data_IF_466577417497
#
_entry.id   IF_466577417497
#
_cell.length_a   1.000
_cell.length_b   1.000
_cell.length_c   1.000
_cell.angle_alpha   90.00
_cell.angle_beta   90.00
_cell.angle_gamma   90.00
#
_symmetry.space_group_name_H-M   'P 1'
#
loop_
_entity.id
_entity.type
_entity.pdbx_description
1 polymer ?
#
# COMPACT_ATOMS: atom_id res chain seq x y z
N UNK A 1 7.88 5.25 1.32
CA UNK A 1 7.81 3.68 0.89
C UNK A 1 6.75 3.49 1.26
N UNK A 2 5.90 3.28 2.74
CA UNK A 2 4.89 3.02 2.78
C UNK A 2 3.30 3.52 1.94
N UNK A 3 3.57 5.00 1.42
CA UNK A 3 3.12 6.13 0.65
C UNK A 3 2.59 5.18 -0.66
N UNK A 4 3.75 4.79 -1.05
CA UNK A 4 3.99 4.19 -2.65
C UNK A 4 3.13 2.58 -2.42
N UNK A 5 3.25 2.17 -0.87
CA UNK A 5 2.30 1.04 -1.05
C UNK A 5 0.98 0.84 -0.83
N UNK A 6 0.61 2.16 -0.48
CA UNK A 6 -1.21 2.15 -0.32
C UNK A 6 -1.65 2.56 -1.63
N UNK A 7 -0.55 3.87 -2.15
CA UNK A 7 -0.81 4.37 -3.78
C UNK A 7 -1.09 3.35 -4.82
N UNK A 8 -0.02 2.13 -4.29
CA UNK A 8 -0.26 1.45 -5.36
C UNK A 8 -1.24 0.08 -5.50
N UNK A 9 -1.49 0.04 -4.03
CA UNK A 9 -2.75 -1.01 -3.34
C UNK A 9 -4.55 -0.51 -3.71
N UNK A 10 -4.01 1.03 -3.66
CA UNK A 10 -5.48 1.88 -3.86
C UNK A 10 -5.55 1.93 -5.65
N UNK A 11 -4.78 1.67 -6.64
CA UNK A 11 -5.22 1.47 -7.98
C UNK A 11 -6.04 0.19 -8.66
N UNK A 12 -7.27 0.64 -8.72
CA UNK A 12 -7.79 -0.85 -9.57
C UNK A 12 -7.76 -1.45 -10.46
N UNK A 13 -6.84 -0.75 -11.41
CA UNK A 13 -6.40 -1.27 -12.85
C UNK A 13 -4.92 -2.31 -12.50
N UNK A 14 -4.55 -3.02 -11.47
CA UNK A 14 -3.38 -3.64 -10.74
C UNK A 14 -3.56 -4.92 -10.31
N UNK A 15 -2.84 -5.89 -10.85
CA UNK A 15 -2.46 -7.10 -9.89
C UNK A 15 -2.35 -6.87 -8.78
N UNK A 16 -2.62 -7.09 -7.80
CA UNK A 16 -2.08 -6.94 -6.15
C UNK A 16 -1.70 -8.23 -5.57
N UNK A 17 -0.76 -9.09 -5.99
CA UNK A 17 -0.49 -10.15 -5.82
C UNK A 17 1.39 -9.51 -4.98
N UNK A 18 1.78 -10.24 -4.09
CA UNK A 18 3.13 -10.09 -3.37
C UNK A 18 4.17 -9.38 -4.26
N UNK A 19 4.66 -10.18 -5.61
CA UNK A 19 5.34 -10.36 -6.56
C UNK A 19 5.02 -8.55 -6.81
N UNK A 20 4.04 -7.98 -7.67
CA UNK A 20 3.66 -6.88 -8.11
C UNK A 20 4.42 -5.81 -7.04
N UNK A 21 3.63 -5.97 -6.13
CA UNK A 21 3.77 -5.21 -5.15
C UNK A 21 5.23 -4.66 -4.30
N UNK A 22 6.10 -5.93 -4.17
CA UNK A 22 7.10 -6.07 -4.32
C UNK A 22 8.22 -5.19 -5.24
N UNK A 23 7.69 -5.13 -6.98
CA UNK A 23 8.55 -4.59 -7.94
C UNK A 23 8.06 -3.42 -7.67
N UNK A 24 6.97 -2.99 -7.39
CA UNK A 24 6.66 -1.28 -7.35
C UNK A 24 7.26 -1.03 -6.72
N UNK A 25 7.23 -1.34 -5.16
CA UNK A 25 7.84 -0.41 -4.68
C UNK A 25 9.47 -0.26 -4.46
N UNK A 26 10.09 -1.12 -5.14
CA UNK A 26 11.49 -0.81 -5.34
C UNK A 26 12.43 -1.60 -3.99
N UNK A 27 11.53 -1.84 -3.35
CA UNK A 27 12.34 -2.21 -2.27
C UNK A 27 12.78 -4.18 -1.70
N UNK A 28 13.89 -4.05 -1.40
CA UNK A 28 14.38 -5.30 -0.41
C UNK A 28 13.26 -5.79 -0.06
N UNK A 29 13.01 -7.49 -0.34
CA UNK A 29 12.12 -8.61 0.25
C UNK A 29 11.83 -8.78 1.74
N UNK A 30 12.90 -8.15 2.77
CA UNK A 30 12.94 -8.40 4.10
C UNK A 30 12.03 -7.22 4.43
N UNK A 31 12.02 -5.85 4.32
CA UNK A 31 11.81 -4.37 4.42
C UNK A 31 10.46 -4.21 3.92
N UNK A 32 9.93 -5.19 2.64
CA UNK A 32 8.56 -5.42 1.96
C UNK A 32 8.16 -6.20 2.94
N UNK A 33 8.54 -7.69 3.97
CA UNK A 33 7.71 -8.49 4.17
C UNK A 33 7.27 -7.97 5.57
N UNK A 34 7.93 -6.93 6.09
CA UNK A 34 8.08 -5.85 7.48
C UNK A 34 7.25 -5.29 7.45
N UNK A 35 6.68 -4.25 6.30
CA UNK A 35 5.97 -3.54 6.24
C UNK A 35 4.34 -4.17 5.74
N UNK A 36 4.16 -5.68 4.94
CA UNK A 36 3.10 -6.06 4.84
C UNK A 36 2.48 -6.23 6.23
N UNK A 37 3.16 -7.03 7.05
CA UNK A 37 3.22 -7.69 8.27
C UNK A 37 2.38 -6.65 9.32
N UNK A 38 3.06 -5.57 9.24
CA UNK A 38 2.66 -4.44 10.26
C UNK A 38 0.94 -3.54 9.53
N UNK A 39 1.50 -3.52 8.01
CA UNK A 39 -0.40 -3.51 7.41
C UNK A 39 -1.29 -4.61 7.74
N UNK A 40 -0.88 -5.35 7.98
CA UNK A 40 -1.79 -7.12 8.41
C UNK A 40 -1.89 -6.90 9.52
N UNK A 41 -1.16 -6.53 10.45
CA UNK A 41 -1.15 -6.30 12.40
C UNK A 41 -2.31 -5.57 12.57
N UNK A 42 -2.22 -3.99 11.28
CA UNK A 42 -3.13 -2.95 11.68
C UNK A 42 -4.44 -3.29 11.47
N UNK A 43 -4.88 -4.20 10.78
CA UNK A 43 -6.23 -4.46 9.24
C UNK A 43 -6.44 -3.62 8.83
N UNK A 44 -5.43 -3.25 7.66
CA UNK A 44 -5.44 -2.29 6.62
C UNK A 44 -5.03 -3.07 5.44
N UNK A 45 -4.92 -3.96 5.42
CA UNK A 45 -4.78 -4.78 4.39
C UNK A 45 -5.14 -6.49 4.83
N UNK A 46 -5.75 -7.15 3.20
CA UNK A 46 -6.74 -8.48 3.59
C UNK A 46 -6.09 -9.06 2.92
N UNK A 47 -5.95 -10.27 2.77
CA UNK A 47 -5.45 -11.79 1.70
C UNK A 47 -6.66 -12.16 1.20
N UNK A 48 -6.53 -11.85 -0.38
CA UNK A 48 -7.81 -13.00 -0.84
C UNK A 48 -6.92 -14.26 -1.10
N UNK A 49 -7.54 -15.37 -1.01
CA UNK A 49 -6.82 -16.87 -1.70
C UNK A 49 -7.98 -16.52 -2.94
N UNK A 50 -6.52 -16.84 -4.13
CA UNK A 50 -7.52 -17.16 -5.45
C UNK A 50 -7.49 -18.64 -5.54
N UNK A 51 -8.80 -18.97 -5.52
CA UNK A 51 -8.71 -20.20 -5.95
C UNK A 51 -7.80 -21.44 -7.21
N UNK A 52 -7.23 -22.07 -6.77
CA UNK A 52 -6.46 -22.47 -7.67
C UNK A 52 -4.84 -22.49 -7.58
N UNK A 53 -4.03 -22.15 -8.68
CA UNK A 53 -2.82 -21.99 -9.09
C UNK A 53 -2.26 -20.32 -8.67
N UNK A 54 -3.24 -19.92 -8.77
CA UNK A 54 -3.21 -18.29 -8.63
C UNK A 54 -2.03 -17.55 -7.63
N UNK A 55 -1.52 -16.69 -7.26
CA UNK A 55 -0.90 -15.75 -6.21
C UNK A 55 -1.92 -15.39 -5.50
N UNK A 56 -1.99 -15.69 -4.19
CA UNK A 56 -2.39 -14.39 -2.85
C UNK A 56 -2.79 -13.11 -3.50
N UNK A 57 -4.07 -12.42 -3.61
CA UNK A 57 -4.24 -11.27 -3.70
C UNK A 57 -4.04 -10.50 -2.52
N UNK A 58 -3.42 -8.99 -2.07
CA UNK A 58 -3.79 -7.76 -1.49
C UNK A 58 -5.04 -7.33 -1.74
N UNK A 59 -5.42 -6.76 -0.70
CA UNK A 59 -6.30 -5.56 -0.78
C UNK A 59 -6.65 -4.75 0.12
N UNK A 60 -6.67 -3.57 0.10
CA UNK A 60 -6.68 -2.29 1.21
C UNK A 60 -8.88 -2.84 1.89
N UNK A 61 -8.75 -3.04 2.67
CA UNK A 61 -9.80 -3.07 3.78
C UNK A 61 -10.53 -1.44 3.66
N UNK A 62 -11.69 -1.58 3.99
CA UNK A 62 -12.05 -0.33 4.58
C UNK A 62 -11.33 0.82 5.62
N UNK A 63 -11.13 0.15 6.60
CA UNK A 63 -9.98 0.87 7.91
C UNK A 63 -8.95 1.52 6.82
N UNK A 64 -8.38 0.19 5.95
CA UNK A 64 -7.03 0.68 5.15
C UNK A 64 -7.23 1.79 4.10
N UNK A 65 -8.26 2.06 3.34
CA UNK A 65 -8.63 3.27 2.57
C UNK A 65 -8.76 4.43 2.95
N UNK A 66 -9.42 4.48 4.14
CA UNK A 66 -9.21 5.67 4.92
C UNK A 66 -8.11 6.00 5.61
N UNK A 67 -7.20 5.30 5.98
CA UNK A 67 -6.01 5.55 6.63
C UNK A 67 -5.33 6.20 5.30
N UNK A 68 -5.20 5.45 4.31
CA UNK A 68 -4.27 5.61 2.98
C UNK A 68 -4.84 7.24 2.62
N UNK A 69 -6.14 7.48 2.91
CA UNK A 69 -6.80 8.74 2.46
C UNK A 69 -6.08 10.04 3.20
N UNK A 70 -6.44 9.91 4.66
CA UNK A 70 -5.26 10.68 5.96
C UNK A 70 -4.15 10.58 5.39
N UNK A 71 -3.66 9.82 5.45
CA UNK A 71 -1.50 9.39 5.40
C UNK A 71 -1.44 10.38 3.79
N UNK A 72 -2.18 10.19 2.79
CA UNK A 72 -2.11 10.81 1.40
C UNK A 72 -1.92 12.42 1.49
N UNK A 73 -3.42 12.94 2.02
CA UNK A 73 -4.14 13.95 2.64
C UNK A 73 -2.65 14.89 3.42
N UNK A 74 -2.30 13.96 4.98
CA UNK A 74 -0.99 14.93 5.23
C UNK A 74 0.36 14.94 4.68
N UNK A 75 0.53 14.10 3.64
CA UNK A 75 1.91 14.19 2.68
C UNK A 75 1.27 15.62 2.07
N UNK A 76 0.50 15.51 1.17
CA UNK A 76 -0.27 16.65 0.60
C UNK A 76 0.04 17.76 0.82
N UNK A 77 -0.42 18.29 2.02
CA UNK A 77 -0.49 19.67 2.46
C UNK A 77 0.93 19.78 3.06
N UNK A 78 1.72 18.40 4.00
CA UNK A 78 3.34 19.19 4.34
C UNK A 78 4.20 19.33 2.88
N UNK A 79 3.79 18.42 2.08
CA UNK A 79 4.40 18.82 0.62
C UNK A 79 4.18 20.42 0.08
N UNK A 80 2.65 20.53 0.04
CA UNK A 80 2.14 21.71 -0.22
C UNK A 80 2.16 22.91 0.46
N UNK A 81 2.84 22.90 1.36
CA UNK A 81 3.64 24.01 2.47
C UNK A 81 5.04 24.01 2.09
N UNK A 82 5.69 23.12 1.38
CA UNK A 82 7.38 23.11 1.42
C UNK A 82 7.54 23.81 -0.14
N UNK A 83 6.53 24.11 -0.76
CA UNK A 83 7.20 24.30 -2.36
C UNK A 83 6.69 25.81 -2.43
N UNK A 84 5.57 26.30 -1.54
CA UNK A 84 4.65 27.40 -1.78
C UNK A 84 5.03 28.33 -0.59
N UNK A 85 6.32 28.31 0.34
CA UNK A 85 6.87 29.64 0.93
C UNK A 85 7.86 30.50 0.25
N UNK A 86 7.13 31.39 -0.46
CA UNK A 86 8.29 32.36 -0.98
C UNK A 86 9.54 33.26 -0.05
#
# INVERSE_FOLDING_TARGET
>A
MLARFLDRLADPGEDHNKSSLQRATRTNYDVFRRYLALLEAKGWIAWEAREGRGQDRIHLTDEGREAYSELAGWIREALGHGLLDP
#
